data_IF_785434069179
#
_entry.id   IF_785434069179
#
_cell.length_a   1.000
_cell.length_b   1.000
_cell.length_c   1.000
_cell.angle_alpha   90.00
_cell.angle_beta   90.00
_cell.angle_gamma   90.00
#
_symmetry.space_group_name_H-M   'P 1'
#
loop_
_entity.id
_entity.type
_entity.pdbx_description
1 polymer ?
#
# COMPACT_ATOMS: atom_id res chain seq x y z
N UNK A 1 8.05 13.17 -13.64
CA UNK A 1 6.75 12.06 -13.32
C UNK A 1 5.46 12.82 -12.96
N UNK A 2 5.16 12.36 -13.82
CA UNK A 2 3.17 12.60 -14.12
C UNK A 2 2.73 11.73 -13.49
N UNK A 3 2.12 11.82 -12.23
CA UNK A 3 1.54 10.82 -11.65
C UNK A 3 -0.48 11.05 -12.08
N UNK A 4 -0.80 10.20 -13.11
CA UNK A 4 -2.21 9.75 -13.17
C UNK A 4 -3.07 8.97 -12.32
N UNK A 5 -3.21 9.83 -11.34
CA UNK A 5 -3.81 9.23 -10.27
C UNK A 5 -5.26 8.31 -10.47
N UNK A 6 -6.18 8.95 -11.79
CA UNK A 6 -7.01 7.90 -11.75
C UNK A 6 -6.93 7.30 -12.48
N UNK A 7 -6.05 6.77 -13.30
CA UNK A 7 -5.13 5.44 -13.66
C UNK A 7 -4.67 4.78 -13.00
N UNK A 8 -4.25 5.02 -12.14
CA UNK A 8 -2.98 4.26 -10.74
C UNK A 8 -4.30 3.95 -9.84
N UNK A 9 -5.25 4.71 -9.56
CA UNK A 9 -6.52 4.09 -9.07
C UNK A 9 -7.40 2.64 -9.87
N UNK A 10 -7.80 2.98 -10.72
CA UNK A 10 -7.98 1.89 -11.80
C UNK A 10 -7.00 0.53 -11.68
N UNK A 11 -6.05 1.12 -11.90
CA UNK A 11 -4.75 -0.22 -12.21
C UNK A 11 -4.75 -1.09 -10.47
N UNK A 12 -5.06 -0.10 -9.29
CA UNK A 12 -5.05 -1.28 -8.00
C UNK A 12 -6.25 -1.60 -7.74
N UNK A 13 -7.52 -0.98 -8.54
CA UNK A 13 -8.62 -1.90 -8.40
C UNK A 13 -8.87 -3.24 -8.99
N UNK A 14 -7.73 -2.82 -10.61
CA UNK A 14 -7.61 -4.34 -11.00
C UNK A 14 -6.31 -5.66 -10.46
N UNK A 15 -5.79 -5.16 -9.43
CA UNK A 15 -5.55 -5.71 -8.58
C UNK A 15 -4.12 -5.97 -9.19
N UNK A 16 -3.21 -4.65 -10.09
CA UNK A 16 -1.92 -4.42 -10.40
C UNK A 16 -1.16 -4.48 -9.57
N UNK A 17 -0.01 -5.38 -9.34
CA UNK A 17 1.01 -5.25 -7.95
C UNK A 17 2.28 -4.23 -8.42
N UNK A 18 2.01 -3.68 -9.76
CA UNK A 18 3.21 -2.66 -10.01
C UNK A 18 2.32 -0.87 -9.70
N UNK A 19 1.48 -0.99 -10.17
CA UNK A 19 0.24 0.31 -9.23
C UNK A 19 0.41 0.00 -8.29
N UNK A 20 0.20 -0.21 -7.57
CA UNK A 20 0.17 -1.42 -5.62
C UNK A 20 1.83 -0.41 -5.65
N UNK A 21 2.82 -1.09 -5.91
CA UNK A 21 4.13 -0.75 -5.37
C UNK A 21 4.03 0.74 -5.65
N UNK A 22 3.95 1.57 -7.09
CA UNK A 22 4.01 2.83 -6.88
C UNK A 22 3.25 3.68 -6.45
N UNK A 23 2.35 3.32 -6.09
CA UNK A 23 1.54 3.83 -4.57
C UNK A 23 1.89 4.13 -3.54
N UNK A 24 2.33 3.03 -3.00
CA UNK A 24 3.37 2.70 -2.07
C UNK A 24 4.63 3.88 -2.02
N UNK A 25 5.18 4.21 -2.56
CA UNK A 25 6.46 4.89 -3.21
C UNK A 25 5.63 6.39 -2.98
N UNK A 26 4.86 6.45 -3.34
CA UNK A 26 3.80 7.73 -3.58
C UNK A 26 3.37 8.05 -2.02
N UNK A 27 2.84 7.61 -1.74
CA UNK A 27 2.77 7.55 -0.03
C UNK A 27 3.86 7.89 0.48
N UNK A 28 4.75 6.83 0.73
CA UNK A 28 6.54 7.10 1.51
C UNK A 28 6.99 8.23 1.09
N UNK A 29 6.96 9.04 -0.09
CA UNK A 29 7.43 10.63 -0.31
C UNK A 29 7.38 11.61 0.52
N UNK A 30 8.22 11.91 0.86
CA UNK A 30 8.33 13.35 1.64
C UNK A 30 8.42 14.71 0.63
N UNK A 31 8.26 14.36 -0.45
CA UNK A 31 8.05 15.66 -1.60
C UNK A 31 6.64 16.66 -1.11
N UNK A 32 5.92 17.59 -0.94
CA UNK A 32 4.73 18.19 -0.78
C UNK A 32 4.08 17.73 -1.95
N UNK A 33 4.47 17.49 -2.83
CA UNK A 33 3.90 17.42 -4.34
C UNK A 33 2.68 15.90 -4.36
N UNK A 34 3.64 15.01 -4.17
CA UNK A 34 3.32 13.87 -3.65
C UNK A 34 2.59 13.38 -2.77
N UNK A 35 2.32 14.23 -1.53
CA UNK A 35 1.74 14.03 -0.11
C UNK A 35 0.44 14.21 -0.78
N UNK A 36 -0.01 15.69 -1.86
CA UNK A 36 -1.53 16.30 -2.26
C UNK A 36 -1.82 15.31 -2.85
N UNK A 37 -1.16 14.40 -3.93
CA UNK A 37 -1.18 13.23 -4.93
C UNK A 37 -1.72 12.18 -4.13
N UNK A 38 -0.96 11.73 -3.20
CA UNK A 38 -1.45 10.72 -2.08
C UNK A 38 -2.50 10.60 -1.49
N UNK A 39 -2.69 11.61 -1.32
CA UNK A 39 -4.39 12.38 -0.60
C UNK A 39 -5.37 12.07 -1.76
N UNK A 40 -5.26 12.23 -2.83
CA UNK A 40 -6.17 12.22 -3.95
C UNK A 40 -6.29 10.88 -4.15
N UNK A 41 -5.11 9.99 -4.40
CA UNK A 41 -5.04 8.39 -4.45
C UNK A 41 -6.37 7.93 -3.12
N UNK A 42 -5.75 8.25 -1.93
CA UNK A 42 -6.82 7.88 -1.11
C UNK A 42 -8.12 7.97 -1.22
N UNK A 43 -8.38 8.96 -1.59
CA UNK A 43 -10.11 9.22 -1.88
C UNK A 43 -10.87 8.30 -2.54
N UNK A 44 -10.07 8.30 -3.70
CA UNK A 44 -10.68 7.94 -4.64
C UNK A 44 -10.49 5.77 -4.86
N UNK A 45 -9.83 5.69 -3.31
CA UNK A 45 -9.47 3.99 -2.99
C UNK A 45 -10.75 3.89 -1.67
N UNK A 46 -10.73 4.61 -1.08
CA UNK A 46 -11.99 4.62 -0.05
C UNK A 46 -13.39 3.65 0.19
N UNK A 47 -13.34 3.84 -1.43
CA UNK A 47 -14.60 2.77 -2.05
C UNK A 47 -14.39 1.51 -2.03
N UNK A 48 -13.15 1.26 -2.10
CA UNK A 48 -13.28 -0.26 -2.17
C UNK A 48 -13.38 -0.99 -1.49
N UNK A 49 -13.74 -0.17 -0.42
CA UNK A 49 -14.22 -0.93 1.05
C UNK A 49 -15.38 -2.49 1.44
N UNK A 50 -14.95 -3.68 0.42
CA UNK A 50 -15.36 -4.78 1.03
C UNK A 50 -14.73 -5.78 1.23
N UNK A 51 -12.95 -4.95 1.20
CA UNK A 51 -12.06 -6.46 1.70
C UNK A 51 -12.27 -6.38 3.18
N UNK A 52 -12.49 -7.43 3.77
CA UNK A 52 -12.16 -7.98 4.98
C UNK A 52 -10.42 -8.23 5.23
N UNK A 53 -9.82 -7.58 5.37
CA UNK A 53 -8.69 -8.14 5.78
C UNK A 53 -8.47 -7.70 7.27
N UNK A 54 -7.81 -9.00 7.79
CA UNK A 54 -6.99 -8.95 9.39
C UNK A 54 -5.77 -8.31 9.05
N UNK A 55 -5.62 -7.82 10.36
CA UNK A 55 -4.18 -6.82 10.66
C UNK A 55 -3.58 -7.43 12.09
N UNK A 56 -2.44 -8.01 11.63
CA UNK A 56 -1.69 -8.97 13.04
C UNK A 56 -0.69 -7.87 13.24
N UNK A 57 -0.45 -7.38 14.66
CA UNK A 57 1.12 -6.99 14.57
C UNK A 57 1.96 -8.13 15.26
N UNK A 58 3.16 -8.32 14.79
CA UNK A 58 4.08 -9.51 15.14
C UNK A 58 5.22 -8.85 15.53
N UNK A 59 5.93 -8.91 17.15
CA UNK A 59 7.14 -8.35 17.74
C UNK A 59 7.87 -9.23 18.41
N UNK A 60 9.13 -8.47 18.97
CA UNK A 60 9.85 -9.77 19.29
C UNK A 60 11.52 -9.31 18.93
N UNK A 61 12.79 -9.45 19.84
CA UNK A 61 13.53 -9.39 19.48
C UNK A 61 14.63 -9.76 18.48
N UNK A 62 15.29 -9.47 18.11
CA UNK A 62 16.85 -9.77 17.08
C UNK A 62 16.81 -11.23 17.00
N UNK A 63 16.38 -11.82 16.20
CA UNK A 63 16.73 -13.45 15.81
C UNK A 63 15.76 -14.50 16.54
N UNK A 64 15.16 -13.91 17.13
CA UNK A 64 13.54 -14.53 17.99
C UNK A 64 13.01 -15.35 17.01
N UNK A 65 12.97 -15.51 15.42
CA UNK A 65 13.04 -16.29 14.81
C UNK A 65 11.00 -15.56 13.65
N UNK A 66 11.56 -14.36 13.97
CA UNK A 66 10.35 -13.46 13.85
C UNK A 66 10.24 -13.74 12.06
N UNK A 67 10.99 -13.56 11.23
CA UNK A 67 11.07 -13.73 9.85
C UNK A 67 10.39 -15.01 9.21
N UNK A 68 10.81 -16.39 10.29
CA UNK A 68 10.43 -17.88 9.94
C UNK A 68 9.07 -18.23 9.98
N UNK A 69 8.63 -17.42 11.20
CA UNK A 69 7.25 -17.51 11.48
C UNK A 69 6.16 -17.03 10.27
N UNK A 70 6.54 -15.70 9.79
CA UNK A 70 5.86 -15.01 9.06
C UNK A 70 5.90 -15.77 7.77
N UNK A 71 6.96 -16.08 7.25
CA UNK A 71 7.07 -17.10 6.21
C UNK A 71 6.67 -18.40 6.00
N UNK A 72 6.58 -19.15 7.55
CA UNK A 72 5.74 -20.21 7.59
C UNK A 72 4.23 -19.92 7.82
N UNK A 73 3.37 -18.94 7.96
CA UNK A 73 2.29 -18.53 8.44
C UNK A 73 1.59 -18.15 7.06
N UNK A 74 1.97 -17.95 5.96
CA UNK A 74 1.80 -17.67 4.78
C UNK A 74 1.79 -16.47 4.64
#
# INVERSE_FOLDING_TARGET
MEFDIDQIAQQIKGNDRRAFARAITLVESSNLDHQQLSLQLFQKLKCVSHNQAIRLGITGTPGVGKSTFIDKLG
#
